data_IF_676193139780
#
_entry.id   IF_676193139780
#
_cell.length_a   1.000
_cell.length_b   1.000
_cell.length_c   1.000
_cell.angle_alpha   90.00
_cell.angle_beta   90.00
_cell.angle_gamma   90.00
#
_symmetry.space_group_name_H-M   'P 1'
#
loop_
_entity.id
_entity.type
_entity.pdbx_description
1 polymer ?
#
# COMPACT_ATOMS: atom_id res chain seq x y z
N UNK A 1 -15.45 -5.17 6.66
CA UNK A 1 -14.49 -6.09 6.43
C UNK A 1 -13.47 -5.77 7.65
N UNK A 2 -13.22 -7.07 8.54
CA UNK A 2 -12.31 -6.87 9.53
C UNK A 2 -11.00 -6.58 9.45
N UNK A 3 -10.56 -5.54 10.33
CA UNK A 3 -8.94 -5.29 9.82
C UNK A 3 -8.17 -6.60 10.06
N UNK A 4 -6.73 -7.01 9.35
CA UNK A 4 -5.92 -8.07 9.38
C UNK A 4 -5.77 -8.22 10.51
N UNK A 5 -6.01 -9.81 10.87
CA UNK A 5 -6.39 -10.36 12.62
C UNK A 5 -5.00 -9.97 13.29
N UNK A 6 -3.96 -9.16 12.74
CA UNK A 6 -2.94 -8.58 13.76
C UNK A 6 -2.58 -7.07 13.95
N UNK A 7 -3.44 -6.72 13.10
CA UNK A 7 -3.46 -4.95 12.77
C UNK A 7 -4.33 -4.31 14.41
N UNK A 8 -3.56 -3.48 15.31
CA UNK A 8 -4.07 -2.71 15.95
C UNK A 8 -4.36 -1.60 15.66
N UNK A 9 -5.41 -0.95 15.81
CA UNK A 9 -6.06 0.92 15.23
C UNK A 9 -5.26 1.56 16.34
N UNK A 10 -4.70 2.34 16.30
CA UNK A 10 -4.13 3.90 17.42
C UNK A 10 -4.36 5.00 16.86
N UNK A 11 -4.83 5.84 18.24
CA UNK A 11 -4.64 6.81 17.56
C UNK A 11 -3.06 7.25 17.90
N UNK A 12 -2.50 8.51 16.82
CA UNK A 12 -0.78 8.77 16.95
C UNK A 12 -0.66 9.71 18.10
N UNK A 13 0.44 9.82 18.93
CA UNK A 13 0.54 10.93 19.42
C UNK A 13 1.33 12.07 18.81
N UNK A 14 0.63 12.99 18.21
CA UNK A 14 1.27 13.88 17.47
C UNK A 14 0.96 15.77 18.31
N UNK A 15 1.19 15.95 19.15
CA UNK A 15 0.50 17.06 19.86
C UNK A 15 1.06 18.15 18.97
N UNK A 16 2.09 18.41 18.34
CA UNK A 16 2.12 19.46 17.73
C UNK A 16 1.22 19.70 16.65
N UNK A 17 1.00 18.44 16.47
CA UNK A 17 -0.20 18.85 14.90
C UNK A 17 -1.55 18.80 15.58
N UNK A 18 -1.32 18.73 16.51
CA UNK A 18 -3.63 18.72 17.61
C UNK A 18 -4.11 17.01 17.64
N UNK A 19 -2.80 16.29 17.41
CA UNK A 19 -3.67 14.85 17.41
C UNK A 19 -3.15 14.15 19.00
N UNK A 20 -4.49 14.69 19.82
CA UNK A 20 -4.23 14.20 21.51
C UNK A 20 -4.61 12.55 21.28
N UNK A 21 -4.21 11.61 22.37
CA UNK A 21 -4.58 10.50 22.19
C UNK A 21 -5.76 10.18 23.09
N UNK A 22 -6.49 10.93 23.93
CA UNK A 22 -7.95 11.41 24.13
C UNK A 22 -8.83 11.17 23.47
N UNK A 23 -9.12 11.57 22.34
CA UNK A 23 -10.31 12.09 21.54
C UNK A 23 -10.31 11.00 20.25
N UNK A 24 -10.51 9.97 20.48
CA UNK A 24 -10.53 8.72 19.33
C UNK A 24 -11.72 8.91 18.43
N UNK A 25 -12.67 9.25 18.69
CA UNK A 25 -14.44 9.26 18.30
C UNK A 25 -14.57 9.14 17.08
N UNK A 26 -13.61 9.81 15.97
CA UNK A 26 -13.49 10.42 14.66
C UNK A 26 -12.56 9.67 13.54
N UNK A 27 -11.98 8.56 14.74
CA UNK A 27 -10.65 7.50 13.78
C UNK A 27 -11.17 7.00 12.00
N UNK A 28 -10.74 6.79 11.49
CA UNK A 28 -10.97 6.17 10.50
C UNK A 28 -11.07 4.57 10.31
N UNK A 29 -12.04 3.76 9.80
CA UNK A 29 -12.05 2.01 9.61
C UNK A 29 -11.25 1.75 8.63
N UNK A 30 -11.03 0.91 8.87
CA UNK A 30 -10.23 -0.63 8.02
C UNK A 30 -10.83 -0.04 6.95
N UNK A 31 -12.14 -0.40 6.91
CA UNK A 31 -13.29 -0.18 5.64
C UNK A 31 -12.55 0.64 4.35
N UNK A 32 -12.18 1.74 5.32
CA UNK A 32 -12.56 3.29 4.23
C UNK A 32 -10.70 3.04 3.46
N UNK A 33 -10.34 2.24 4.80
CA UNK A 33 -8.70 2.09 3.47
C UNK A 33 -8.57 1.33 3.01
N UNK A 34 -9.27 0.29 2.98
CA UNK A 34 -9.36 -0.75 2.27
C UNK A 34 -10.02 -0.10 0.85
N UNK A 35 -11.03 0.70 0.71
CA UNK A 35 -11.69 1.18 -0.20
C UNK A 35 -11.20 2.17 -0.83
N UNK A 36 -9.90 2.73 0.00
CA UNK A 36 -9.41 3.87 -1.00
C UNK A 36 -8.22 3.09 -1.33
N UNK A 37 -7.77 2.01 -1.31
CA UNK A 37 -6.86 0.89 -2.15
C UNK A 37 -7.26 0.16 -3.16
N UNK A 38 -9.13 -0.34 -3.20
CA UNK A 38 -9.55 -0.40 -4.16
C UNK A 38 -9.97 0.34 -5.28
N UNK A 39 -10.01 1.65 -5.13
CA UNK A 39 -11.04 2.66 -6.17
C UNK A 39 -9.23 3.17 -6.40
N UNK A 40 -8.31 3.13 -5.81
CA UNK A 40 -7.07 3.81 -5.91
C UNK A 40 -6.50 3.27 -7.55
N UNK A 41 -6.11 4.54 -8.56
CA UNK A 41 -5.57 4.38 -9.77
C UNK A 41 -4.37 3.73 -9.84
N UNK A 42 -3.71 4.52 -9.15
CA UNK A 42 -2.11 4.37 -9.28
C UNK A 42 -1.64 3.96 -7.51
N UNK A 43 -0.43 3.77 -7.34
CA UNK A 43 0.34 3.28 -6.21
C UNK A 43 1.72 4.01 -6.39
N UNK A 44 1.96 4.68 -5.39
CA UNK A 44 3.30 5.68 -5.25
C UNK A 44 4.55 4.55 -3.82
N UNK A 45 5.38 3.85 -5.16
CA UNK A 45 6.13 3.24 -4.48
C UNK A 45 7.74 3.58 -3.83
N UNK A 46 7.79 4.06 -3.19
CA UNK A 46 8.73 4.36 -2.34
C UNK A 46 10.19 3.40 -2.31
N UNK A 47 10.98 3.12 -2.47
CA UNK A 47 12.23 2.09 -2.38
C UNK A 47 13.86 3.10 -2.03
N UNK A 48 14.63 2.58 -1.31
CA UNK A 48 15.76 2.81 -1.47
C UNK A 48 16.77 2.42 -2.17
N UNK A 49 17.93 3.41 -2.75
CA UNK A 49 18.62 3.23 -3.69
C UNK A 49 20.15 2.57 -3.18
N UNK A 50 21.12 2.19 -3.70
CA UNK A 50 22.19 1.14 -3.30
C UNK A 50 23.17 2.49 -2.57
N UNK A 51 22.70 3.82 -2.91
CA UNK A 51 23.70 4.85 -2.19
C UNK A 51 23.10 5.05 -1.23
N UNK A 52 21.91 5.01 -0.94
CA UNK A 52 20.82 5.44 0.33
C UNK A 52 19.71 6.42 0.28
N UNK A 53 19.72 6.56 -1.11
CA UNK A 53 18.75 8.09 -1.79
C UNK A 53 17.96 7.12 -2.36
N UNK A 54 16.27 7.64 -1.61
CA UNK A 54 14.75 7.76 -1.87
C UNK A 54 14.66 7.49 -3.36
N UNK A 55 13.98 6.59 -3.69
CA UNK A 55 13.30 6.42 -5.30
C UNK A 55 11.96 6.28 -5.07
N UNK A 56 11.12 7.17 -5.63
CA UNK A 56 9.87 7.18 -5.54
C UNK A 56 9.18 6.79 -6.85
N UNK A 57 8.18 6.14 -7.15
CA UNK A 57 7.65 6.02 -8.62
C UNK A 57 6.32 5.20 -8.38
N UNK A 58 4.93 6.19 -9.23
CA UNK A 58 4.21 5.76 -9.35
C UNK A 58 3.87 4.18 -9.84
N UNK A 59 3.27 2.94 -9.55
CA UNK A 59 3.17 2.01 -10.20
C UNK A 59 1.53 1.73 -10.38
N UNK A 60 1.24 0.54 -11.51
CA UNK A 60 -0.24 -0.02 -11.38
C UNK A 60 -0.25 -1.08 -10.85
N UNK A 61 -1.34 -1.27 -9.80
CA UNK A 61 -1.34 -2.78 -9.12
C UNK A 61 -3.21 -2.85 -8.99
N UNK A 62 -3.09 -3.92 -8.20
CA UNK A 62 -4.35 -4.88 -7.92
C UNK A 62 -4.29 -5.00 -6.69
N UNK A 63 -5.39 -4.39 -5.89
CA UNK A 63 -5.58 -4.66 -4.19
C UNK A 63 -6.47 -6.30 -4.19
N UNK A 64 -6.11 -6.80 -3.72
CA UNK A 64 -7.04 -8.09 -3.60
C UNK A 64 -6.66 -8.62 -2.64
N UNK A 65 -7.63 -9.34 -1.53
CA UNK A 65 -8.01 -9.89 -0.35
C UNK A 65 -7.02 -9.19 0.68
N UNK A 66 -7.03 -7.72 0.68
CA UNK A 66 -6.03 -6.88 1.74
C UNK A 66 -4.89 -7.03 1.25
N UNK A 67 -4.48 -7.25 0.25
CA UNK A 67 -2.90 -7.19 0.00
C UNK A 67 -2.63 -6.16 -1.49
N UNK A 68 -1.86 -5.95 -1.56
CA UNK A 68 -1.19 -4.59 -2.49
C UNK A 68 -0.79 -5.88 -3.51
N UNK A 69 -0.51 -6.20 -4.81
CA UNK A 69 0.52 -6.53 -5.63
C UNK A 69 0.44 -5.53 -6.76
N UNK A 70 2.07 -5.95 -6.87
CA UNK A 70 2.19 -4.91 -8.22
C UNK A 70 3.02 -5.61 -9.02
N UNK A 71 3.07 -5.72 -10.71
CA UNK A 71 3.91 -6.08 -11.33
C UNK A 71 5.38 -5.30 -11.88
N UNK A 72 6.40 -5.44 -11.95
CA UNK A 72 7.81 -4.50 -12.41
C UNK A 72 8.40 -5.85 -12.93
N UNK A 73 9.10 -5.05 -14.14
CA UNK A 73 10.63 -5.51 -15.15
C UNK A 73 11.68 -5.77 -14.10
N UNK A 74 11.89 -6.96 -14.13
CA UNK A 74 13.09 -7.58 -12.91
C UNK A 74 14.19 -7.12 -13.28
N UNK A 75 14.35 -5.70 -14.47
CA UNK A 75 15.70 -5.61 -14.13
C UNK A 75 15.46 -3.45 -13.87
N UNK A 76 14.40 -3.14 -13.45
CA UNK A 76 13.36 -1.83 -12.95
C UNK A 76 14.75 -1.60 -11.91
N UNK A 77 14.72 -0.48 -11.57
CA UNK A 77 15.74 0.23 -10.61
C UNK A 77 14.68 0.04 -9.42
N UNK A 78 13.34 -0.24 -9.10
CA UNK A 78 12.67 -0.37 -7.74
C UNK A 78 12.94 -2.23 -7.31
N UNK A 79 12.97 -2.96 -8.93
CA UNK A 79 12.72 -4.38 -8.25
C UNK A 79 14.20 -4.75 -7.44
N UNK A 80 15.43 -3.86 -8.05
CA UNK A 80 16.88 -4.53 -7.51
C UNK A 80 16.98 -3.87 -6.64
N UNK A 81 16.35 -2.60 -5.74
CA UNK A 81 15.91 -1.65 -4.84
C UNK A 81 15.56 -2.48 -4.16
N UNK A 82 14.08 -3.19 -4.01
CA UNK A 82 13.46 -4.21 -2.85
C UNK A 82 13.93 -5.90 -3.11
N UNK A 83 14.72 -6.77 -3.92
CA UNK A 83 15.67 -7.02 -3.64
C UNK A 83 16.59 -7.21 -2.76
N UNK A 84 17.44 -5.78 -2.67
CA UNK A 84 18.29 -5.71 -1.69
C UNK A 84 18.12 -5.24 -0.16
N UNK A 85 17.12 -4.66 -0.64
CA UNK A 85 16.44 -3.67 0.84
C UNK A 85 15.10 -3.89 0.53
N UNK A 86 14.27 -4.64 1.07
CA UNK A 86 12.88 -4.77 1.10
C UNK A 86 11.65 -3.75 1.96
N UNK A 87 12.46 -3.12 2.66
CA UNK A 87 11.88 -1.83 3.00
C UNK A 87 11.20 -0.88 2.02
N UNK A 88 10.08 -0.52 2.02
CA UNK A 88 9.23 0.12 1.30
C UNK A 88 7.89 1.22 2.15
N UNK A 89 7.94 2.09 1.22
CA UNK A 89 6.67 2.92 1.74
C UNK A 89 5.61 3.08 0.75
N UNK A 90 4.75 2.79 0.14
CA UNK A 90 3.43 3.02 -0.45
C UNK A 90 2.45 3.34 -0.04
N UNK A 91 1.86 4.84 -0.66
CA UNK A 91 0.68 5.63 -0.83
C UNK A 91 0.14 5.56 -1.93
N UNK A 92 -0.98 6.46 -1.90
CA UNK A 92 -2.20 7.09 -2.72
C UNK A 92 -1.86 8.58 -3.11
N UNK A 93 -2.35 8.88 -4.53
CA UNK A 93 -2.01 10.37 -4.96
C UNK A 93 -2.85 11.47 -4.30
N UNK A 94 -3.76 11.01 -3.32
CA UNK A 94 -4.60 12.28 -2.64
C UNK A 94 -3.64 12.41 -0.92
N UNK A 95 -3.46 13.55 -1.28
CA UNK A 95 -3.27 14.69 0.13
C UNK A 95 -4.46 15.06 0.95
N UNK A 96 -5.25 14.74 0.17
CA UNK A 96 -6.95 15.05 1.07
C UNK A 96 -7.09 13.36 1.69
N UNK A 97 -7.40 12.75 0.82
CA UNK A 97 -7.72 11.25 1.64
C UNK A 97 -6.35 10.13 1.55
N UNK A 98 -5.95 10.91 2.51
CA UNK A 98 -4.48 10.39 2.43
C UNK A 98 -4.82 8.15 2.80
N UNK A 99 -3.62 7.91 2.52
CA UNK A 99 -3.02 6.41 2.59
C UNK A 99 -1.88 5.89 2.79
N UNK A 100 -1.10 5.97 3.80
CA UNK A 100 0.19 5.30 3.52
C UNK A 100 0.47 4.16 4.41
N UNK A 101 1.43 3.13 3.30
CA UNK A 101 1.71 1.82 4.20
C UNK A 101 2.72 2.30 4.14
N UNK A 102 3.70 1.65 5.38
CA UNK A 102 5.23 1.26 5.58
C UNK A 102 5.49 -0.22 5.46
N UNK A 103 6.01 -1.01 5.36
CA UNK A 103 6.15 -2.57 5.33
C UNK A 103 7.49 -2.41 4.38
N UNK A 104 7.31 -3.94 4.43
CA UNK A 104 8.31 -4.96 3.10
C UNK A 104 7.70 -5.37 1.52
N UNK A 105 8.36 -5.32 0.65
CA UNK A 105 7.90 -5.86 -0.34
C UNK A 105 8.77 -7.34 -0.67
N UNK A 106 7.55 -7.95 -1.11
CA UNK A 106 8.64 -9.45 -2.10
C UNK A 106 8.21 -10.16 -3.23
N UNK A 107 8.81 -10.61 -4.08
CA UNK A 107 8.30 -11.65 -5.05
C UNK A 107 7.25 -12.43 -4.19
N UNK A 108 5.87 -12.15 -5.13
CA UNK A 108 4.52 -12.70 -4.29
C UNK A 108 4.55 -14.41 -4.80
N UNK A 109 4.36 -14.81 -3.59
CA UNK A 109 4.16 -16.45 -3.58
C UNK A 109 2.38 -16.82 -3.72
N UNK A 110 2.17 -17.29 -4.38
CA UNK A 110 0.58 -16.96 -5.17
C UNK A 110 0.40 -18.58 -5.69
N UNK A 111 -1.06 -18.90 -5.17
CA UNK A 111 -1.52 -19.72 -5.81
C UNK A 111 -2.25 -19.28 -7.71
N UNK A 112 -2.33 -20.49 -7.99
CA UNK A 112 -3.20 -20.05 -9.49
C UNK A 112 -4.16 -19.28 -9.47
N UNK A 113 -5.30 -19.88 -8.69
CA UNK A 113 -6.29 -19.13 -8.30
C UNK A 113 -6.60 -17.41 -8.20
N UNK A 114 -5.23 -17.32 -7.02
CA UNK A 114 -5.25 -15.78 -6.82
C UNK A 114 -4.46 -14.93 -8.06
N UNK A 115 -3.74 -15.59 -8.62
CA UNK A 115 -3.10 -14.99 -10.08
C UNK A 115 -4.16 -14.68 -10.90
N UNK A 116 -4.93 -15.50 -10.63
CA UNK A 116 -6.30 -15.40 -11.85
C UNK A 116 -7.07 -14.36 -11.26
N UNK A 117 -7.70 -14.09 -9.93
CA UNK A 117 -7.91 -12.68 -9.31
C UNK A 117 -7.25 -11.40 -9.43
N UNK A 118 -5.86 -11.66 -9.54
CA UNK A 118 -4.58 -11.04 -9.78
C UNK A 118 -4.81 -10.15 -10.99
N UNK A 119 -4.84 -11.07 -12.23
CA UNK A 119 -5.34 -10.47 -13.64
C UNK A 119 -6.06 -9.89 -14.09
N UNK A 120 -7.81 -10.57 -13.62
CA UNK A 120 -8.94 -10.00 -13.67
C UNK A 120 -9.01 -8.74 -13.06
N UNK A 121 -8.38 -8.62 -11.77
CA UNK A 121 -8.34 -6.89 -10.87
C UNK A 121 -6.85 -6.10 -11.91
N UNK A 122 -6.27 -6.11 -12.64
CA UNK A 122 -5.39 -5.67 -13.55
C UNK A 122 -6.22 -4.96 -14.87
N UNK A 123 -6.79 -6.28 -15.44
CA UNK A 123 -7.91 -6.05 -16.45
C UNK A 123 -9.11 -4.62 -16.67
N UNK A 124 -9.81 -5.30 -15.13
CA UNK A 124 -10.98 -4.39 -14.90
C UNK A 124 -9.79 -2.84 -14.83
N UNK A 125 -8.90 -2.52 -14.35
CA UNK A 125 -8.90 -1.53 -14.02
C UNK A 125 -8.22 -0.79 -15.07
N UNK A 126 -7.15 -1.37 -15.47
CA UNK A 126 -6.04 -0.87 -17.31
C UNK A 126 -6.54 -1.43 -18.43
N UNK A 127 -7.40 -2.11 -18.45
CA UNK A 127 -7.76 -2.52 -19.99
C UNK A 127 -6.74 -3.00 -20.50
N UNK A 128 -6.02 -3.83 -19.92
CA UNK A 128 -4.73 -4.51 -20.74
C UNK A 128 -4.84 -5.61 -21.44
N UNK A 129 -4.13 -5.54 -22.57
CA UNK A 129 -4.14 -6.97 -23.31
C UNK A 129 -3.83 -7.87 -22.89
N UNK A 130 -4.27 -8.92 -22.35
CA UNK A 130 -3.75 -10.35 -21.75
C UNK A 130 -2.26 -10.30 -22.52
N UNK A 131 -1.96 -10.64 -23.56
CA UNK A 131 -0.84 -10.66 -24.31
C UNK A 131 -0.06 -10.63 -23.86
N UNK A 132 0.33 -8.80 -23.47
CA UNK A 132 1.43 -7.85 -22.77
C UNK A 132 1.33 -7.88 -21.09
N UNK A 133 0.79 -9.44 -20.53
CA UNK A 133 0.84 -9.43 -19.09
C UNK A 133 2.15 -10.87 -19.54
N UNK A 134 2.76 -11.06 -20.59
CA UNK A 134 3.67 -12.61 -20.95
C UNK A 134 5.12 -12.16 -21.28
N UNK A 135 5.63 -10.80 -20.33
CA UNK A 135 6.89 -10.27 -20.49
C UNK A 135 7.86 -10.73 -18.73
N UNK A 136 8.97 -10.52 -18.49
CA UNK A 136 9.88 -10.91 -17.70
C UNK A 136 9.65 -9.94 -16.20
N UNK A 137 8.31 -9.57 -15.76
CA UNK A 137 7.88 -9.04 -15.13
C UNK A 137 7.77 -10.25 -13.25
N UNK A 138 8.45 -8.94 -12.48
CA UNK A 138 8.43 -9.49 -10.91
C UNK A 138 6.82 -8.86 -10.55
N UNK A 139 5.81 -10.17 -9.99
CA UNK A 139 4.27 -9.75 -9.30
C UNK A 139 5.41 -9.70 -7.86
N UNK A 140 5.32 -8.32 -7.37
CA UNK A 140 5.52 -8.08 -6.02
C UNK A 140 4.35 -7.96 -4.89
N UNK A 141 4.59 -8.38 -3.47
CA UNK A 141 3.38 -8.26 -2.82
C UNK A 141 3.88 -7.40 -1.35
N UNK A 142 3.23 -6.53 -1.18
CA UNK A 142 3.49 -5.67 -0.13
C UNK A 142 3.16 -6.54 1.13
N UNK A 143 3.95 -5.89 2.45
CA UNK A 143 3.89 -6.82 3.82
C UNK A 143 3.43 -5.51 4.90
N UNK A 144 2.75 -4.72 4.96
CA UNK A 144 2.65 -3.63 5.86
C UNK A 144 2.84 -4.06 7.52
N UNK A 145 3.85 -3.18 8.15
CA UNK A 145 3.98 -3.07 9.31
C UNK A 145 3.37 -2.30 10.27
N UNK A 146 3.20 -1.14 9.58
CA UNK A 146 1.94 0.36 9.88
C UNK A 146 1.47 1.28 8.30
N UNK A 147 0.46 0.99 8.67
CA UNK A 147 -0.41 1.94 7.95
C UNK A 147 -0.95 3.20 8.65
N UNK A 148 -0.97 4.60 8.26
CA UNK A 148 -1.32 5.63 8.53
C UNK A 148 -2.56 6.26 7.40
N UNK A 149 -3.45 6.90 7.90
CA UNK A 149 -4.60 7.38 7.42
C UNK A 149 -4.98 8.75 8.11
N UNK A 150 -5.80 9.76 6.83
CA UNK A 150 -6.47 10.92 7.79
C UNK A 150 -7.43 11.43 6.79
N UNK A 151 -8.42 12.38 6.88
CA UNK A 151 -9.22 13.12 5.94
C UNK A 151 -8.37 14.80 5.79
N UNK A 152 -8.03 15.20 5.34
CA UNK A 152 -7.66 16.56 5.48
C UNK A 152 -8.49 17.58 5.84
N UNK A 153 -9.89 17.43 5.54
CA UNK A 153 -11.36 18.11 5.58
C UNK A 153 -11.29 18.10 7.25
N UNK A 154 -11.11 16.91 7.99
CA UNK A 154 -11.17 16.29 9.27
C UNK A 154 -10.27 16.43 10.17
N UNK A 155 -8.87 16.59 9.54
CA UNK A 155 -7.60 16.51 10.35
C UNK A 155 -7.55 17.40 11.98
N UNK A 156 -7.01 17.08 13.04
CA UNK A 156 -6.77 16.36 13.53
C UNK A 156 -7.62 15.27 13.48
N UNK A 157 -9.02 15.31 13.42
CA UNK A 157 -9.71 14.03 14.44
C UNK A 157 -9.48 13.07 14.02
N UNK A 158 -9.39 12.92 12.21
CA UNK A 158 -9.03 11.40 11.97
C UNK A 158 -8.10 10.82 11.66
N UNK A 159 -7.25 11.19 11.88
CA UNK A 159 -5.55 10.43 11.96
C UNK A 159 -5.64 9.38 12.79
N UNK A 160 -5.39 8.50 12.40
CA UNK A 160 -6.14 7.09 12.45
C UNK A 160 -4.15 6.14 11.80
N UNK A 161 -3.88 5.26 12.51
CA UNK A 161 -2.87 4.24 12.86
C UNK A 161 -3.45 3.05 12.59
N UNK A 162 -2.75 2.12 11.76
CA UNK A 162 -2.51 0.71 12.17
C UNK A 162 -1.21 0.32 12.06
N UNK A 163 -0.81 -0.38 13.25
CA UNK A 163 0.43 -1.21 13.64
C UNK A 163 0.06 -2.95 13.66
N UNK A 164 1.04 -3.19 13.13
CA UNK A 164 0.71 -4.79 13.19
C UNK A 164 1.89 -5.30 13.49
N UNK A 165 1.46 -6.51 14.51
CA UNK A 165 2.52 -7.44 15.39
C UNK A 165 3.61 -7.99 14.30
N UNK A 166 5.00 -7.91 14.68
CA UNK A 166 5.93 -9.00 13.86
C UNK A 166 5.41 -10.29 13.51
#
# INVERSE_FOLDING_TARGET
>A
MTPPLNARRVRPNMPHYGVMPDQADAMLSWDWVDERMHVARNYWVCSVCADGRPHSVPVWGAWVDGVLYFGTDRAALKARNIARDSRVVVHLDSGDETVIFEGTAAEAQVSAEQLGRIGERYVEKYELDPELAETDSLLLSLTPSRVMAWLEKDYPATATYWLFDD
#
